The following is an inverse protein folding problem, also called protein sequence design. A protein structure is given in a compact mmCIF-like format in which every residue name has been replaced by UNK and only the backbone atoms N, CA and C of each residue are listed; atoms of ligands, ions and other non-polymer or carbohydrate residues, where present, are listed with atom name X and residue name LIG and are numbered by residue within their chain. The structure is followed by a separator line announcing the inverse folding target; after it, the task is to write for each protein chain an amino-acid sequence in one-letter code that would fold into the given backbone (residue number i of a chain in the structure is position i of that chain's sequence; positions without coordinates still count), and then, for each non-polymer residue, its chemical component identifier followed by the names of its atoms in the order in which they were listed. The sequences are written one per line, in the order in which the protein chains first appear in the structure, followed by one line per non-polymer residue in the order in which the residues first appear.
data_IF_998124779364
#
_entry.id   IF_998124779364
#
_cell.length_a   1.000
_cell.length_b   1.000
_cell.length_c   1.000
_cell.angle_alpha   90.00
_cell.angle_beta   90.00
_cell.angle_gamma   90.00
#
_symmetry.space_group_name_H-M   'P 1'
#
loop_
_entity.id
_entity.type
_entity.pdbx_description
1 polymer ?
#
# COMPACT_ATOMS: atom_id res chain seq x y z
N UNK A 1 -0.76 -8.71 -1.80
CA UNK A 1 0.05 -8.19 -1.94
C UNK A 1 1.16 -7.55 -3.04
N UNK A 2 1.68 -8.26 -3.90
CA UNK A 2 2.42 -8.49 -5.38
C UNK A 2 1.27 -7.00 -6.09
N UNK A 3 0.33 -7.08 -6.25
CA UNK A 3 -0.65 -6.39 -7.01
C UNK A 3 -0.78 -4.98 -6.20
N UNK A 4 -0.65 -4.55 -5.04
CA UNK A 4 -0.40 -3.14 -4.15
C UNK A 4 0.60 -2.81 -4.44
N UNK A 5 2.02 -3.48 -4.57
CA UNK A 5 3.41 -2.97 -4.77
C UNK A 5 3.79 -2.71 -6.01
N UNK A 6 3.02 -2.99 -6.73
CA UNK A 6 3.18 -2.87 -8.02
C UNK A 6 2.00 -1.61 -8.66
N UNK A 7 1.12 -1.57 -7.83
CA UNK A 7 0.21 -0.24 -7.86
C UNK A 7 1.35 0.75 -7.69
N UNK A 8 1.81 1.18 -5.99
CA UNK A 8 2.66 2.18 -5.84
C UNK A 8 4.03 2.28 -6.72
N UNK A 9 4.76 1.35 -7.40
CA UNK A 9 5.40 1.31 -8.36
C UNK A 9 4.80 1.95 -9.19
N UNK A 10 3.92 1.72 -9.61
CA UNK A 10 2.91 2.47 -11.13
C UNK A 10 3.23 4.12 -10.89
N UNK A 11 2.52 4.97 -9.51
CA UNK A 11 2.25 5.67 -9.41
C UNK A 11 3.59 6.54 -9.40
N UNK A 12 4.50 5.65 -8.58
CA UNK A 12 6.10 6.62 -8.39
C UNK A 12 6.45 6.50 -9.74
N UNK A 13 6.71 5.85 -10.43
CA UNK A 13 7.07 5.99 -12.27
C UNK A 13 6.25 7.04 -13.12
N UNK A 14 5.02 6.90 -12.38
CA UNK A 14 4.32 8.37 -12.91
C UNK A 14 4.61 9.57 -12.82
N UNK A 15 4.69 9.84 -11.70
CA UNK A 15 5.73 11.13 -10.74
C UNK A 15 6.99 11.10 -11.59
N UNK A 16 7.72 10.36 -11.54
CA UNK A 16 8.91 9.96 -12.48
C UNK A 16 9.18 10.88 -13.61
N UNK A 17 8.35 10.51 -14.23
CA UNK A 17 7.73 10.53 -15.89
C UNK A 17 7.61 12.03 -16.45
N UNK A 18 6.88 12.10 -15.06
CA UNK A 18 6.74 14.13 -14.91
C UNK A 18 7.75 15.19 -14.27
N UNK A 19 8.72 14.55 -13.77
CA UNK A 19 9.94 15.37 -13.61
C UNK A 19 10.87 16.07 -14.93
N UNK A 20 10.81 14.95 -15.39
CA UNK A 20 11.73 15.87 -16.87
C UNK A 20 10.81 16.84 -17.35
N UNK A 21 9.52 16.71 -17.77
CA UNK A 21 9.07 17.52 -18.16
C UNK A 21 8.80 19.05 -17.18
N UNK A 22 8.50 19.06 -15.79
CA UNK A 22 8.76 20.08 -14.81
C UNK A 22 9.89 20.57 -14.73
N UNK A 23 11.12 20.48 -14.79
CA UNK A 23 12.19 20.57 -14.57
C UNK A 23 12.47 21.20 -15.97
N UNK A 24 12.39 20.48 -17.13
CA UNK A 24 12.69 20.77 -18.64
C UNK A 24 13.32 22.63 -19.17
N UNK A 25 12.17 23.59 -18.29
CA UNK A 25 12.71 25.22 -18.43
C UNK A 25 13.75 25.53 -17.54
N UNK A 26 14.43 24.63 -16.55
CA UNK A 26 15.34 25.08 -15.42
C UNK A 26 16.56 24.39 -15.45
N UNK A 27 17.03 23.60 -16.60
CA UNK A 27 18.10 22.91 -16.91
C UNK A 27 19.48 23.43 -17.01
N UNK A 28 19.14 24.88 -17.33
CA UNK A 28 20.42 25.68 -17.61
C UNK A 28 20.90 26.33 -16.38
N UNK A 29 19.75 26.89 -15.54
CA UNK A 29 20.47 27.59 -14.74
C UNK A 29 20.19 26.54 -13.63
N UNK A 30 21.58 26.33 -12.42
CA UNK A 30 21.49 25.91 -10.90
C UNK A 30 20.66 26.58 -10.26
N UNK A 31 20.49 27.83 -9.80
CA UNK A 31 19.67 28.44 -9.03
C UNK A 31 18.31 28.42 -9.66
N UNK A 32 18.02 28.10 -10.39
CA UNK A 32 16.64 28.17 -11.12
C UNK A 32 15.80 26.97 -10.88
N UNK A 33 17.37 25.82 -11.32
CA UNK A 33 16.80 24.37 -10.94
C UNK A 33 16.38 24.04 -9.58
N UNK A 34 17.43 24.75 -8.70
CA UNK A 34 17.30 24.71 -6.97
C UNK A 34 16.00 25.40 -6.44
N UNK A 35 15.41 26.98 -7.40
CA UNK A 35 14.32 27.10 -6.68
C UNK A 35 13.11 26.35 -7.53
N UNK A 36 12.69 25.48 -8.61
CA UNK A 36 12.08 24.78 -9.28
C UNK A 36 11.95 23.62 -8.02
N UNK A 37 13.09 22.39 -7.75
CA UNK A 37 13.19 21.81 -6.70
C UNK A 37 12.35 22.07 -5.47
N UNK A 38 12.79 23.33 -5.01
CA UNK A 38 11.82 23.66 -3.84
C UNK A 38 10.43 23.74 -3.98
N UNK A 39 10.04 24.41 -4.74
CA UNK A 39 8.85 24.70 -4.99
C UNK A 39 8.03 23.32 -5.62
N UNK A 40 8.68 22.46 -6.08
CA UNK A 40 8.00 21.28 -6.39
C UNK A 40 8.02 20.30 -5.00
N UNK A 41 8.70 20.53 -4.30
CA UNK A 41 8.62 19.91 -3.06
C UNK A 41 7.73 20.25 -1.89
N UNK A 42 7.87 21.50 -1.64
CA UNK A 42 6.32 22.32 -1.13
C UNK A 42 5.26 22.17 -1.44
N UNK A 43 4.75 22.39 -2.85
CA UNK A 43 3.52 21.96 -3.39
C UNK A 43 3.17 20.67 -3.63
N UNK A 44 3.88 19.42 -3.05
CA UNK A 44 4.08 18.30 -3.32
C UNK A 44 2.26 17.94 -2.26
N UNK A 45 1.29 17.22 -3.56
CA UNK A 45 0.24 16.84 -2.70
C UNK A 45 0.15 15.33 -2.15
N UNK A 46 0.84 14.40 -2.45
CA UNK A 46 0.64 13.34 -1.57
C UNK A 46 1.75 13.13 -0.75
N UNK A 47 1.95 13.69 0.41
CA UNK A 47 2.76 14.31 1.51
C UNK A 47 2.98 13.34 3.18
N UNK A 48 1.16 12.78 2.65
CA UNK A 48 0.66 11.90 3.60
C UNK A 48 1.20 9.96 3.14
N UNK A 49 1.38 10.01 1.80
CA UNK A 49 1.48 8.84 1.35
C UNK A 49 3.27 8.51 0.86
N UNK A 50 3.75 9.33 0.63
CA UNK A 50 5.54 9.07 -0.15
C UNK A 50 5.75 10.45 0.59
N UNK A 51 7.42 10.11 0.91
CA UNK A 51 7.89 11.37 1.34
C UNK A 51 8.64 11.81 0.06
N UNK A 52 8.93 12.91 -0.59
CA UNK A 52 9.60 13.50 -1.63
C UNK A 52 10.78 14.47 -0.81
N UNK A 53 12.39 13.89 -1.63
CA UNK A 53 13.06 14.76 -1.38
C UNK A 53 13.49 15.58 -2.70
N UNK A 54 14.47 16.87 -2.49
CA UNK A 54 15.16 17.20 -3.60
C UNK A 54 16.75 17.29 -3.59
N UNK A 55 17.70 16.94 -4.04
CA UNK A 55 18.84 16.62 -4.16
C UNK A 55 19.69 18.04 -4.84
N UNK A 56 20.65 19.28 -4.70
CA UNK A 56 21.57 19.98 -5.13
C UNK A 56 22.83 18.80 -5.91
N UNK A 57 23.39 19.26 -7.20
CA UNK A 57 24.00 18.59 -8.30
C UNK A 57 25.13 17.76 -7.37
N UNK A 58 25.66 18.52 -6.12
CA UNK A 58 26.72 17.64 -5.00
C UNK A 58 25.71 17.00 -4.51
N UNK A 59 25.04 16.49 -4.50
CA UNK A 59 23.83 15.36 -3.73
C UNK A 59 23.97 15.62 -2.28
N UNK A 60 23.52 17.11 -2.10
CA UNK A 60 22.97 17.47 -0.76
C UNK A 60 21.63 17.62 -0.88
N UNK A 61 20.77 17.48 0.23
CA UNK A 61 19.55 17.33 0.30
C UNK A 61 19.31 19.08 0.44
N UNK A 62 18.31 19.36 -0.16
CA UNK A 62 17.81 20.69 -0.26
C UNK A 62 16.79 20.89 0.56
N UNK A 63 15.30 19.98 0.59
CA UNK A 63 14.31 19.88 0.93
C UNK A 63 13.66 18.97 1.08
N UNK A 64 12.90 18.68 2.08
CA UNK A 64 11.98 17.33 2.07
C UNK A 64 10.72 17.66 2.33
N UNK A 65 9.65 16.64 1.46
CA UNK A 65 8.26 16.83 1.65
C UNK A 65 7.81 17.29 3.46
N UNK A 66 8.71 16.46 4.11
CA UNK A 66 8.20 16.40 5.61
C UNK A 66 9.13 17.00 6.34
N UNK A 67 9.75 17.76 5.68
CA UNK A 67 10.70 19.35 6.63
C UNK A 67 11.78 18.56 7.78
N UNK A 68 11.64 17.40 7.38
CA UNK A 68 13.22 16.96 8.43
C UNK A 68 14.32 16.97 7.76
N UNK A 69 15.04 17.05 8.26
CA UNK A 69 16.40 16.74 7.89
C UNK A 69 16.68 15.28 7.26
N UNK A 70 17.76 14.89 6.41
CA UNK A 70 17.63 14.20 5.40
C UNK A 70 18.95 13.98 6.14
N UNK A 71 19.18 12.58 7.02
CA UNK A 71 20.33 11.72 7.75
C UNK A 71 21.67 11.42 6.40
N UNK A 72 22.41 12.55 6.12
CA UNK A 72 23.10 12.22 4.87
C UNK A 72 24.19 11.25 5.28
N UNK A 73 23.86 9.82 6.45
CA UNK A 73 24.56 8.80 6.58
C UNK A 73 23.81 7.81 6.70
N UNK A 74 22.14 7.88 5.91
CA UNK A 74 21.24 7.09 5.78
C UNK A 74 21.71 6.44 4.41
N UNK A 75 21.92 5.32 4.09
CA UNK A 75 22.38 4.33 3.19
C UNK A 75 20.79 4.56 1.96
N UNK A 76 21.53 5.17 1.03
CA UNK A 76 20.50 5.05 -0.26
C UNK A 76 20.88 4.34 -1.31
N UNK A 77 20.44 3.07 -1.18
CA UNK A 77 20.96 2.11 -2.10
C UNK A 77 20.26 2.19 -3.98
N UNK A 78 18.96 3.00 -3.68
CA UNK A 78 18.69 3.73 -4.93
C UNK A 78 19.75 4.40 -5.54
N UNK A 79 20.44 5.34 -4.78
CA UNK A 79 21.28 6.43 -5.32
C UNK A 79 22.18 6.23 -6.09
N UNK A 80 22.59 4.62 -5.54
CA UNK A 80 24.31 4.05 -5.85
C UNK A 80 23.48 3.26 -7.15
N UNK A 81 21.93 2.98 -6.74
CA UNK A 81 21.65 2.05 -8.12
C UNK A 81 21.90 3.13 -9.84
N UNK A 82 20.93 3.94 -8.98
CA UNK A 82 20.57 4.99 -10.58
C UNK A 82 21.92 5.90 -10.80
N UNK A 83 22.74 5.97 -10.03
CA UNK A 83 24.19 6.21 -10.77
C UNK A 83 25.25 5.22 -11.35
N UNK A 84 24.88 3.91 -11.20
CA UNK A 84 25.29 2.91 -12.03
C UNK A 84 24.12 2.92 -13.10
N UNK A 85 23.51 3.60 -13.68
CA UNK A 85 22.13 3.42 -14.91
C UNK A 85 22.54 4.15 -15.62
N UNK A 86 22.26 4.01 -17.15
CA UNK A 86 22.24 4.93 -17.69
C UNK A 86 20.91 6.20 -18.03
N UNK A 87 20.01 5.59 -17.22
CA UNK A 87 18.81 6.52 -17.32
C UNK A 87 19.07 7.34 -16.45
N UNK A 88 20.17 7.55 -14.96
CA UNK A 88 20.06 8.07 -14.05
C UNK A 88 19.08 7.77 -13.35
N UNK A 89 18.23 6.58 -12.96
CA UNK A 89 16.99 6.35 -12.59
C UNK A 89 17.00 5.13 -12.01
N UNK A 90 17.08 4.58 -10.68
CA UNK A 90 16.66 3.35 -10.27
C UNK A 90 15.78 3.37 -9.20
N UNK A 91 15.09 1.81 -9.14
CA UNK A 91 13.97 1.69 -8.10
C UNK A 91 14.62 0.98 -7.40
N UNK A 92 14.64 1.14 -5.91
CA UNK A 92 14.63 0.28 -4.94
C UNK A 92 13.59 -0.28 -3.91
N UNK A 93 13.67 -1.87 -3.74
CA UNK A 93 12.69 -2.23 -2.08
C UNK A 93 13.45 -2.61 -1.51
N UNK A 94 13.47 -2.28 0.09
CA UNK A 94 14.25 -2.81 0.73
C UNK A 94 13.97 -2.77 1.88
N UNK A 95 14.82 -2.74 3.06
CA UNK A 95 14.46 -2.24 4.86
C UNK A 95 15.79 -1.65 4.76
N UNK A 96 15.01 0.19 5.49
CA UNK A 96 15.96 0.85 5.76
C UNK A 96 17.06 0.15 6.99
N UNK A 97 17.86 1.44 7.84
CA UNK A 97 18.57 0.89 8.97
C UNK A 97 17.50 1.24 10.09
N UNK A 98 16.44 1.81 9.79
CA UNK A 98 15.45 2.19 11.06
C UNK A 98 14.79 0.39 11.02
N UNK A 99 15.11 -0.33 10.01
CA UNK A 99 13.79 -1.15 10.28
C UNK A 99 12.62 -1.25 9.30
N UNK A 100 12.34 -0.16 8.59
CA UNK A 100 10.85 0.13 8.29
C UNK A 100 11.11 -0.18 6.79
N UNK A 101 10.51 -0.92 6.05
CA UNK A 101 10.31 -1.44 4.87
C UNK A 101 9.96 -0.46 4.06
N UNK A 102 10.86 0.07 3.05
CA UNK A 102 10.64 1.18 2.01
C UNK A 102 10.81 0.77 0.64
N UNK A 103 10.00 1.47 -0.12
CA UNK A 103 10.59 1.55 -1.81
C UNK A 103 11.10 2.80 -2.01
N UNK A 104 12.23 3.08 -2.27
CA UNK A 104 12.69 4.34 -2.96
C UNK A 104 13.17 4.70 -4.29
N UNK A 105 12.96 5.61 -4.74
CA UNK A 105 12.70 5.55 -6.37
C UNK A 105 13.78 6.93 -6.49
N UNK A 106 15.31 6.72 -6.59
CA UNK A 106 16.07 7.82 -7.20
C UNK A 106 16.10 8.60 -8.36
N UNK A 107 15.98 9.60 -9.06
CA UNK A 107 15.80 9.93 -10.21
C UNK A 107 16.24 11.57 -10.59
N UNK A 108 17.57 11.27 -11.02
CA UNK A 108 18.45 12.74 -11.61
C UNK A 108 17.46 13.14 -12.82
N UNK A 109 17.56 15.00 -12.43
CA UNK A 109 17.55 15.54 -13.77
C UNK A 109 18.14 16.48 -14.62
N UNK A 110 18.48 15.99 -15.38
CA UNK A 110 19.14 16.35 -16.72
C UNK A 110 20.35 15.74 -16.46
N UNK A 111 21.68 17.00 -17.05
CA UNK A 111 22.76 16.53 -17.15
C UNK A 111 23.58 17.32 -15.66
N UNK A 112 23.40 16.22 -14.39
CA UNK A 112 24.05 16.75 -13.69
C UNK A 112 23.53 17.95 -12.48
N UNK A 113 22.04 18.43 -12.74
CA UNK A 113 21.68 19.73 -12.20
C UNK A 113 21.23 19.38 -10.69
N UNK A 114 20.57 18.17 -10.70
CA UNK A 114 20.28 17.65 -9.16
C UNK A 114 19.63 16.09 -9.26
N UNK A 115 18.75 15.97 -8.52
CA UNK A 115 17.91 14.88 -8.42
C UNK A 115 16.48 14.94 -7.23
N UNK A 116 15.99 14.25 -8.09
CA UNK A 116 14.64 14.01 -6.92
C UNK A 116 14.21 12.66 -6.53
N UNK A 117 14.48 12.53 -5.30
CA UNK A 117 13.98 10.96 -4.61
C UNK A 117 12.31 10.73 -3.97
N UNK A 118 12.09 9.80 -4.13
CA UNK A 118 10.53 9.32 -3.41
C UNK A 118 11.29 8.32 -2.79
N UNK A 119 10.38 8.14 -1.29
CA UNK A 119 10.29 7.40 -0.43
C UNK A 119 8.58 6.92 -0.14
N UNK A 120 8.80 5.55 -0.50
CA UNK A 120 7.45 5.00 0.32
C UNK A 120 7.53 4.38 1.67
N UNK A 121 6.33 4.26 2.49
CA UNK A 121 6.90 3.40 3.44
C UNK A 121 5.79 1.93 3.30
N UNK A 122 6.21 1.15 2.81
CA UNK A 122 5.69 -0.05 2.76
C UNK A 122 4.95 -1.11 4.12
N UNK A 123 5.30 -0.24 4.59
CA UNK A 123 4.33 -0.97 6.65
C UNK A 123 3.27 -0.29 6.61
N UNK A 124 2.73 1.37 5.87
CA UNK A 124 1.70 1.54 5.97
C UNK A 124 0.47 0.40 4.87
N UNK A 125 1.26 0.26 4.09
CA UNK A 125 0.54 -0.38 3.22
C UNK A 125 -0.05 -1.92 3.32
N UNK A 126 1.02 -2.54 4.09
CA UNK A 126 1.05 -3.63 4.74
C UNK A 126 0.03 -3.39 5.90
N UNK A 127 0.02 -2.95 6.38
CA UNK A 127 -1.00 -2.64 7.60
C UNK A 127 -2.42 -2.31 7.33
N UNK A 128 -2.51 -1.73 6.06
CA UNK A 128 -3.83 -1.68 5.38
C UNK A 128 -4.21 -2.79 4.61
N UNK A 129 -3.64 -3.25 4.02
CA UNK A 129 -3.30 -5.08 3.50
C UNK A 129 -4.92 -5.80 4.95
N UNK A 130 -3.78 -5.90 5.98
CA UNK A 130 -3.70 -6.80 6.83
C UNK A 130 -5.37 -6.54 7.54
N UNK A 131 -5.77 -5.05 7.58
CA UNK A 131 -6.99 -4.46 8.42
C UNK A 131 -7.75 -5.01 7.67
N UNK A 132 -7.70 -4.81 5.81
CA UNK A 132 -8.95 -5.03 5.11
C UNK A 132 -8.54 -6.65 5.19
N UNK A 133 -8.24 -7.36 5.27
CA UNK A 133 -8.10 -9.16 4.64
C UNK A 133 -9.11 -9.37 6.42
N UNK A 134 -8.45 -8.84 7.67
CA UNK A 134 -8.71 -9.42 8.49
C UNK A 134 -10.24 -8.91 9.04
N UNK A 135 -10.92 -7.51 8.35
CA UNK A 135 -12.56 -7.42 8.43
C UNK A 135 -13.30 -7.84 7.25
N UNK A 136 -12.56 -8.49 5.98
CA UNK A 136 -13.67 -10.06 5.23
C UNK A 136 -13.44 -11.01 6.26
N UNK A 137 -12.81 -11.76 6.89
CA UNK A 137 -12.34 -12.79 7.38
C UNK A 137 -13.69 -12.54 8.41
N UNK A 138 -13.75 -11.69 9.35
CA UNK A 138 -14.48 -11.63 10.62
C UNK A 138 -16.11 -10.99 9.71
N UNK A 139 -16.30 -11.02 8.56
CA UNK A 139 -18.19 -10.89 7.80
C UNK A 139 -17.91 -11.77 7.43
N UNK A 140 -16.85 -12.93 6.66
CA UNK A 140 -17.39 -14.53 6.33
C UNK A 140 -17.59 -15.28 7.68
N UNK A 141 -16.50 -14.98 8.49
CA UNK A 141 -16.83 -15.97 9.96
C UNK A 141 -18.57 -15.55 10.42
N UNK A 142 -18.71 -14.26 10.77
CA UNK A 142 -20.50 -13.82 11.27
C UNK A 142 -21.06 -14.63 10.13
N UNK A 143 -21.08 -14.66 9.01
CA UNK A 143 -22.03 -15.27 7.71
C UNK A 143 -22.14 -16.83 8.47
N UNK A 144 -21.38 -17.54 8.55
CA UNK A 144 -21.20 -18.94 8.77
C UNK A 144 -21.84 -18.96 9.91
N UNK A 145 -21.40 -18.42 11.37
CA UNK A 145 -22.29 -18.43 12.40
C UNK A 145 -24.22 -18.26 12.19
N UNK A 146 -24.47 -17.46 11.49
CA UNK A 146 -25.65 -16.95 11.44
C UNK A 146 -26.51 -18.69 10.49
N UNK A 147 -25.57 -19.00 9.51
CA UNK A 147 -25.94 -19.96 8.58
C UNK A 147 -26.13 -21.18 9.62
N UNK A 148 -24.97 -21.97 10.51
CA UNK A 148 -25.10 -22.65 11.62
C UNK A 148 -26.35 -22.68 12.61
N UNK A 149 -26.58 -21.29 12.81
CA UNK A 149 -27.94 -21.02 13.95
C UNK A 149 -28.92 -21.21 13.89
N UNK A 150 -29.39 -20.45 12.28
CA UNK A 150 -30.25 -20.89 11.60
C UNK A 150 -30.97 -22.08 10.91
N UNK A 151 -29.92 -22.78 10.49
CA UNK A 151 -29.79 -24.35 10.16
C UNK A 151 -30.09 -25.03 11.93
N UNK A 152 -29.50 -25.48 12.59
CA UNK A 152 -29.65 -25.41 14.26
C UNK A 152 -31.29 -25.44 14.49
N UNK A 153 -31.83 -24.32 14.16
CA UNK A 153 -32.71 -23.42 14.88
C UNK A 153 -34.12 -24.65 13.85
N UNK A 154 -33.67 -24.62 12.73
CA UNK A 154 -34.69 -24.93 11.29
C UNK A 154 -34.85 -26.42 11.69
N UNK A 155 -33.71 -27.06 12.42
CA UNK A 155 -33.89 -28.68 12.32
C UNK A 155 -34.57 -28.92 14.03
N UNK A 156 -34.27 -28.21 15.05
CA UNK A 156 -34.94 -28.40 16.11
C UNK A 156 -36.48 -27.60 16.20
N UNK A 157 -36.78 -26.95 15.22
CA UNK A 157 -38.22 -26.14 15.61
C UNK A 157 -38.99 -26.90 14.37
N UNK A 158 -38.28 -27.31 13.50
CA UNK A 158 -39.74 -27.92 12.24
C UNK A 158 -39.19 -29.73 12.28
N UNK A 159 -37.72 -29.90 11.71
CA UNK A 159 -37.74 -31.31 11.27
C UNK A 159 -38.14 -32.28 12.71
N UNK A 160 -38.09 -32.01 13.99
CA UNK A 160 -37.77 -32.73 15.04
C UNK A 160 -39.70 -32.78 15.57
N UNK A 161 -40.38 -31.74 15.58
CA UNK A 161 -41.81 -32.10 15.80
C UNK A 161 -42.32 -32.73 14.53
N UNK A 162 -41.78 -32.36 13.56
CA UNK A 162 -42.65 -33.26 11.99
C UNK A 162 -42.26 -34.48 12.01
N UNK A 163 -41.05 -35.42 12.84
CA UNK A 163 -40.89 -36.71 12.90
C UNK A 163 -41.72 -37.28 14.37
N UNK A 164 -41.41 -36.64 15.15
CA UNK A 164 -43.22 -37.18 16.00
C UNK A 164 -44.30 -37.38 15.40
N UNK A 165 -45.05 -36.08 14.92
CA UNK A 165 -46.28 -36.36 14.46
C UNK A 165 -46.18 -37.63 13.23
N UNK A 166 -44.77 -37.93 12.76
CA UNK A 166 -45.17 -38.94 11.59
C UNK A 166 -45.36 -40.47 12.12
N UNK A 167 -44.38 -40.52 13.46
CA UNK A 167 -44.24 -41.65 14.40
C UNK A 167 -45.58 -41.94 14.53
N UNK A 168 -46.19 -40.78 15.01
CA UNK A 168 -47.52 -40.73 15.69
C UNK A 168 -48.89 -41.41 14.69
N UNK A 169 -48.74 -41.01 13.67
CA UNK A 169 -49.39 -41.04 13.17
C UNK A 169 -49.14 -42.66 12.35
N UNK A 170 -47.89 -43.09 12.50
CA UNK A 170 -47.59 -44.57 11.45
C UNK A 170 -48.11 -45.34 12.65
N UNK A 171 -47.90 -45.13 14.21
CA UNK A 171 -48.73 -46.07 15.21
C UNK A 171 -50.18 -46.20 14.88
N UNK A 172 -50.93 -45.30 15.00
CA UNK A 172 -52.25 -45.08 14.29
C UNK A 172 -52.86 -46.16 13.77
N UNK A 173 -51.83 -46.03 12.28
CA UNK A 173 -52.42 -46.99 11.18
C UNK A 173 -51.91 -48.47 11.47
N UNK A 174 -50.76 -48.69 12.12
CA UNK A 174 -50.76 -49.96 12.79
C UNK A 174 -51.86 -50.15 13.97
N UNK A 175 -52.62 -49.45 14.37
CA UNK A 175 -53.91 -49.85 15.42
C UNK A 175 -53.29 -49.60 16.74
N UNK A 176 -52.69 -48.87 16.77
CA UNK A 176 -51.88 -48.47 18.40
C UNK A 176 -52.62 -47.46 18.68
N UNK A 177 -53.86 -47.48 18.98
CA UNK A 177 -54.88 -46.23 19.51
C UNK A 177 -54.35 -45.97 20.88
N UNK A 178 -53.02 -46.23 21.99
CA UNK A 178 -52.83 -45.97 23.16
C UNK A 178 -52.05 -44.68 22.78
N UNK A 179 -52.28 -43.67 22.99
CA UNK A 179 -51.73 -42.19 22.69
C UNK A 179 -51.59 -41.93 24.35
#
# INVERSE_FOLDING_TARGET
RNYYYNGIQSTIQGHVSGISSYFSGSLDDYSRFNATAVNYVETFSDKEQMELMAFDRHDRSLITSTGFEVDQKQAMPDYELAKSSDEGAAIWTGTLNSGEKVMAVYSSSGDYMGAVRYVVSLESADRKIFMSVSLLLLVGCMVIFFVVLSNTYFIRSIVKPLGKISAVARRIAQGDFKV
#
